data_IF_933203710674
#
_entry.id   IF_933203710674
#
_cell.length_a   1.000
_cell.length_b   1.000
_cell.length_c   1.000
_cell.angle_alpha   90.00
_cell.angle_beta   90.00
_cell.angle_gamma   90.00
#
_symmetry.space_group_name_H-M   'P 1'
#
loop_
_entity.id
_entity.type
_entity.pdbx_description
1 polymer ?
#
# COMPACT_ATOMS: atom_id res chain seq x y z
N UNK A 1 0.26 -1.08 -5.93
CA UNK A 1 0.43 0.37 -6.74
C UNK A 1 0.94 0.41 -7.75
N UNK A 2 1.44 -0.39 -8.70
CA UNK A 2 1.88 -0.23 -10.00
C UNK A 2 0.28 0.01 -10.93
N UNK A 3 -0.41 -0.69 -10.67
CA UNK A 3 -1.73 -0.66 -11.49
C UNK A 3 -3.00 0.28 -10.56
N UNK A 4 -2.50 1.45 -9.85
CA UNK A 4 -3.09 1.93 -9.40
C UNK A 4 -3.50 3.14 -10.61
N UNK A 5 -4.10 4.32 -10.59
CA UNK A 5 -4.41 5.12 -12.11
C UNK A 5 -3.75 5.99 -10.91
N UNK A 6 -3.28 7.08 -11.82
CA UNK A 6 -2.49 8.30 -11.66
C UNK A 6 -3.44 9.68 -11.15
N UNK A 7 -4.99 9.95 -11.66
CA UNK A 7 -6.03 10.45 -11.25
C UNK A 7 -6.28 9.57 -9.82
N UNK A 8 -5.81 8.47 -9.28
CA UNK A 8 -6.61 8.12 -7.77
C UNK A 8 -5.58 8.42 -6.96
N UNK A 9 -3.96 8.21 -7.05
CA UNK A 9 -2.73 8.41 -6.48
C UNK A 9 -2.75 9.82 -5.87
N UNK A 10 -3.23 10.81 -6.82
CA UNK A 10 -3.42 12.47 -6.84
C UNK A 10 -4.57 12.64 -6.24
N UNK A 11 -5.70 12.26 -5.82
CA UNK A 11 -6.89 12.03 -5.73
C UNK A 11 -6.64 11.85 -3.61
N UNK A 12 -5.76 10.63 -3.41
CA UNK A 12 -5.59 10.17 -1.89
C UNK A 12 -3.71 10.39 -1.94
N UNK A 13 -3.15 11.58 -1.81
CA UNK A 13 -1.84 11.92 -1.47
C UNK A 13 -1.16 11.98 0.02
N UNK A 14 -2.62 11.56 0.98
CA UNK A 14 -2.24 11.06 2.02
C UNK A 14 -1.38 9.35 2.18
N UNK A 15 -1.77 8.67 1.35
CA UNK A 15 -1.16 7.24 0.51
C UNK A 15 0.21 7.93 0.17
N UNK A 16 1.01 6.83 0.99
CA UNK A 16 2.56 7.25 0.36
C UNK A 16 2.99 6.03 -0.97
N UNK A 17 1.93 6.24 -1.99
CA UNK A 17 2.16 5.45 -2.61
C UNK A 17 3.50 4.82 -3.29
N UNK A 18 4.37 5.76 -3.64
CA UNK A 18 5.46 5.38 -4.02
C UNK A 18 6.05 4.64 -3.37
N UNK A 19 6.28 4.80 -1.99
CA UNK A 19 6.84 3.65 -0.75
C UNK A 19 6.29 2.38 -0.72
N UNK A 20 5.06 2.54 -0.91
CA UNK A 20 4.10 1.14 -1.02
C UNK A 20 4.67 -0.12 -2.12
N UNK A 21 4.59 0.83 -3.78
CA UNK A 21 5.38 0.45 -4.59
C UNK A 21 6.57 -0.34 -4.65
N UNK A 22 7.77 0.39 -3.75
CA UNK A 22 8.84 0.32 -3.20
C UNK A 22 9.37 -0.70 -2.87
N UNK A 23 8.29 -1.33 -1.07
CA UNK A 23 7.88 -2.26 -0.89
C UNK A 23 7.75 -2.96 -1.60
N UNK A 24 6.50 -3.26 -2.37
CA UNK A 24 6.27 -4.31 -3.18
C UNK A 24 7.93 -5.04 -3.77
N UNK A 25 8.09 -4.05 -4.49
CA UNK A 25 9.23 -4.51 -5.21
C UNK A 25 10.27 -5.43 -4.44
N UNK A 26 10.39 -4.64 -3.32
CA UNK A 26 11.41 -5.58 -2.11
C UNK A 26 10.66 -6.58 -1.74
N UNK A 27 9.72 -6.64 -1.76
CA UNK A 27 9.03 -8.25 -0.86
C UNK A 27 8.82 -8.96 -2.43
N UNK A 28 8.70 -8.74 -3.51
CA UNK A 28 8.88 -9.54 -4.55
C UNK A 28 9.98 -9.99 -4.96
N UNK A 29 11.29 -9.69 -4.94
CA UNK A 29 12.68 -10.02 -5.63
C UNK A 29 13.59 -10.05 -4.41
N UNK A 30 13.71 -9.37 -3.49
CA UNK A 30 14.29 -9.46 -2.20
C UNK A 30 13.85 -9.94 -0.83
N UNK A 31 13.09 -10.70 -1.08
CA UNK A 31 12.61 -11.17 0.59
C UNK A 31 13.67 -11.94 1.42
N UNK A 32 14.31 -12.80 1.00
CA UNK A 32 15.36 -13.40 1.41
C UNK A 32 16.24 -12.62 2.28
N UNK A 33 16.42 -11.21 1.72
CA UNK A 33 17.04 -10.56 2.40
C UNK A 33 16.59 -9.22 3.58
N UNK A 34 15.07 -9.23 3.87
CA UNK A 34 14.71 -8.85 5.02
C UNK A 34 14.56 -9.20 6.03
N UNK A 35 14.34 -8.11 6.98
CA UNK A 35 14.52 -8.07 8.42
C UNK A 35 13.39 -8.95 8.96
N UNK A 36 12.81 -10.07 9.38
CA UNK A 36 11.78 -10.31 9.74
C UNK A 36 11.08 -9.96 10.92
N UNK A 37 11.92 -9.08 11.78
CA UNK A 37 11.52 -8.06 12.71
C UNK A 37 10.74 -6.80 12.69
N UNK A 38 11.59 -6.53 11.48
CA UNK A 38 11.42 -5.13 10.93
C UNK A 38 9.92 -5.51 9.92
N UNK A 39 9.67 -6.67 9.23
CA UNK A 39 8.78 -7.04 8.57
C UNK A 39 7.64 -7.31 9.46
N UNK A 40 8.13 -7.93 10.59
CA UNK A 40 7.11 -8.05 11.85
C UNK A 40 5.90 -6.88 11.94
N UNK A 41 7.28 -5.99 12.55
CA UNK A 41 6.67 -4.71 12.84
C UNK A 41 5.73 -3.59 12.01
N UNK A 42 5.81 -3.62 10.90
CA UNK A 42 5.35 -3.06 9.69
C UNK A 42 4.21 -3.86 9.64
N UNK A 43 3.69 -5.43 9.51
CA UNK A 43 2.47 -5.52 9.16
C UNK A 43 1.75 -5.81 10.82
N UNK A 44 2.54 -5.37 11.89
CA UNK A 44 1.62 -4.86 12.93
C UNK A 44 0.98 -3.83 13.18
N UNK A 45 1.88 -2.81 13.06
CA UNK A 45 1.66 -1.34 12.64
C UNK A 45 1.08 -0.45 12.09
N UNK A 46 1.73 -0.65 10.83
CA UNK A 46 1.09 -0.14 9.09
C UNK A 46 0.59 -0.34 8.39
N UNK A 47 0.62 -1.77 8.26
CA UNK A 47 -0.38 -2.49 7.44
C UNK A 47 -2.02 -2.04 8.34
N UNK A 48 -2.53 -2.88 9.27
CA UNK A 48 -3.68 -1.93 9.57
C UNK A 48 -3.88 -0.56 9.34
N UNK A 49 -3.68 0.13 9.24
CA UNK A 49 -3.88 1.91 8.53
C UNK A 49 -3.92 1.86 7.64
N UNK A 50 -2.92 1.03 6.87
CA UNK A 50 -3.05 1.30 5.39
C UNK A 50 -4.46 0.11 4.75
N UNK A 51 -4.87 -0.72 5.60
CA UNK A 51 -6.11 -1.81 5.06
C UNK A 51 -7.46 -0.34 5.33
N UNK A 52 -7.42 0.37 6.45
CA UNK A 52 -8.50 1.34 6.69
C UNK A 52 -8.52 2.31 5.78
N UNK A 53 -7.74 2.89 5.34
CA UNK A 53 -7.20 3.91 4.35
C UNK A 53 -7.69 3.46 3.03
N UNK A 54 -6.88 2.41 2.34
CA UNK A 54 -7.79 1.62 1.21
C UNK A 54 -9.30 1.18 1.47
N UNK A 55 -9.21 1.01 2.27
CA UNK A 55 -11.32 0.39 2.51
C UNK A 55 -12.43 1.36 2.17
N UNK A 56 -11.70 2.83 2.69
CA UNK A 56 -12.44 4.16 2.79
C UNK A 56 -12.47 4.61 1.45
N UNK A 57 -11.26 4.36 0.62
CA UNK A 57 -10.92 4.73 -0.73
C UNK A 57 -11.65 4.22 -1.63
N UNK A 58 -11.98 2.53 -1.05
CA UNK A 58 -12.88 1.67 -2.37
C UNK A 58 -14.61 1.98 -2.28
N UNK A 59 -14.83 2.21 -1.03
CA UNK A 59 -15.96 2.76 -0.34
C UNK A 59 -16.88 4.07 -1.03
N UNK A 60 -15.82 4.61 -1.12
CA UNK A 60 -16.05 6.06 -2.08
C UNK A 60 -15.78 5.72 -3.54
N UNK A 61 -15.23 5.09 -4.16
CA UNK A 61 -15.40 4.66 -5.57
C UNK A 61 -16.74 4.28 -6.09
N UNK A 62 -16.91 5.34 -7.17
CA UNK A 62 -18.25 4.84 -7.41
C UNK A 62 -18.64 3.47 -7.64
N UNK A 63 -19.62 3.11 -7.66
CA UNK A 63 -19.81 1.23 -7.54
C UNK A 63 -19.81 1.59 -9.49
N UNK A 64 -18.83 0.87 -9.91
CA UNK A 64 -18.43 0.73 -11.39
C UNK A 64 -19.63 0.16 -12.31
N UNK A 65 -20.39 0.84 -13.12
CA UNK A 65 -21.14 0.08 -14.42
C UNK A 65 -20.67 -1.14 -14.66
#
# INVERSE_FOLDING_TARGET
ASHVSDELKAAHPEIPWRELAGVRVVLAHAYHHVDQDIIGAVVARDIPALQRDLAAIIGDLPAGD
#
